data_IF_347920274296
#
_entry.id   IF_347920274296
#
_cell.length_a   1.000
_cell.length_b   1.000
_cell.length_c   1.000
_cell.angle_alpha   90.00
_cell.angle_beta   90.00
_cell.angle_gamma   90.00
#
_symmetry.space_group_name_H-M   'P 1'
#
loop_
_entity.id
_entity.type
_entity.pdbx_description
1 polymer ?
#
# COMPACT_ATOMS: atom_id res chain seq x y z
N UNK A 1 27.25 -33.61 19.83
CA UNK A 1 25.54 -33.47 19.45
C UNK A 1 25.25 -33.09 18.69
N UNK A 2 24.80 -32.48 17.71
CA UNK A 2 24.41 -31.17 16.93
C UNK A 2 22.62 -31.80 16.75
N UNK A 3 22.36 -30.17 17.38
CA UNK A 3 20.96 -29.90 17.12
C UNK A 3 20.91 -28.60 16.94
N UNK A 4 21.50 -27.84 16.02
CA UNK A 4 20.14 -27.29 14.61
C UNK A 4 19.09 -27.11 15.13
N UNK A 5 18.91 -25.30 15.16
CA UNK A 5 18.00 -24.49 14.80
C UNK A 5 16.32 -25.07 14.47
N UNK A 6 15.99 -24.61 15.01
CA UNK A 6 15.41 -22.82 14.16
C UNK A 6 15.28 -21.46 14.80
N UNK A 7 16.44 -21.10 13.93
CA UNK A 7 16.22 -19.62 14.01
C UNK A 7 15.21 -19.29 12.95
N UNK A 8 14.46 -19.36 12.68
CA UNK A 8 13.38 -19.25 11.47
C UNK A 8 11.37 -19.35 12.30
N UNK A 9 11.57 -17.81 12.87
CA UNK A 9 10.51 -16.99 12.80
C UNK A 9 10.20 -16.18 14.12
N UNK A 10 11.38 -15.35 14.02
CA UNK A 10 11.70 -14.07 14.70
C UNK A 10 11.79 -12.72 13.91
N UNK A 11 12.26 -13.37 12.36
CA UNK A 11 12.22 -12.37 10.98
C UNK A 11 11.42 -12.27 9.93
N UNK A 12 10.14 -12.49 10.41
CA UNK A 12 9.22 -12.44 9.19
C UNK A 12 8.05 -10.82 9.23
N UNK A 13 8.63 -10.26 9.92
CA UNK A 13 7.98 -8.87 10.10
C UNK A 13 9.23 -8.11 9.26
N UNK A 14 9.09 -7.35 8.25
CA UNK A 14 10.12 -6.21 7.87
C UNK A 14 11.25 -6.31 6.91
N UNK A 15 11.24 -7.27 5.84
CA UNK A 15 12.10 -6.67 4.71
C UNK A 15 11.34 -7.40 3.33
N UNK A 16 10.86 -6.23 3.21
CA UNK A 16 10.48 -5.69 1.57
C UNK A 16 10.86 -4.29 1.92
N UNK A 17 11.71 -4.22 1.99
CA UNK A 17 12.66 -2.48 1.60
C UNK A 17 12.31 -2.25 0.32
N UNK A 18 10.97 -2.16 -0.15
CA UNK A 18 11.05 -1.21 -1.23
C UNK A 18 11.29 0.27 -0.92
N UNK A 19 12.32 0.79 -1.22
CA UNK A 19 12.72 2.37 -0.90
C UNK A 19 11.53 2.86 -1.21
N UNK A 20 10.64 3.22 -0.69
CA UNK A 20 9.21 4.21 -1.15
C UNK A 20 9.82 5.51 -1.01
N UNK A 21 9.62 5.76 -2.60
CA UNK A 21 10.20 6.94 -3.15
C UNK A 21 8.78 8.06 -2.36
N UNK A 22 9.40 9.43 -1.71
CA UNK A 22 8.54 10.37 -1.56
C UNK A 22 7.20 10.80 -1.03
N UNK A 23 6.24 9.88 -1.08
CA UNK A 23 5.12 9.94 -0.37
C UNK A 23 5.13 9.76 1.59
N UNK A 24 6.54 9.69 2.18
CA UNK A 24 6.60 9.84 3.37
C UNK A 24 5.23 10.54 4.25
N UNK A 25 4.74 11.75 3.90
CA UNK A 25 4.04 12.65 4.73
C UNK A 25 2.09 11.99 4.25
N UNK A 26 1.90 11.36 3.57
CA UNK A 26 0.66 11.05 2.96
C UNK A 26 0.55 9.70 3.96
N UNK A 27 -0.24 9.87 4.88
CA UNK A 27 -0.63 8.51 5.74
C UNK A 27 -2.49 8.10 5.72
N UNK A 28 -2.06 7.65 4.10
CA UNK A 28 -3.20 6.88 3.71
C UNK A 28 -4.14 6.17 4.84
N UNK A 29 -3.70 5.83 5.89
CA UNK A 29 -4.33 4.80 6.99
C UNK A 29 -5.50 5.00 7.67
N UNK A 30 -5.50 6.50 7.60
CA UNK A 30 -6.79 6.89 8.20
C UNK A 30 -7.88 7.26 6.80
N UNK A 31 -7.85 6.78 5.82
CA UNK A 31 -8.76 6.49 4.94
C UNK A 31 -9.51 5.61 4.41
N UNK A 32 -8.67 4.33 5.47
CA UNK A 32 -9.27 2.63 4.95
C UNK A 32 -10.11 2.47 5.98
N UNK A 33 -11.46 1.84 5.67
CA UNK A 33 -12.49 1.81 6.24
C UNK A 33 -12.91 -0.08 5.41
N UNK A 34 -13.71 -0.88 6.69
CA UNK A 34 -14.06 -1.80 6.26
C UNK A 34 -14.52 -2.62 5.23
N UNK A 35 -14.91 -1.20 3.94
CA UNK A 35 -15.64 -1.80 3.14
C UNK A 35 -14.26 -0.93 2.01
N UNK A 36 -13.87 -2.46 0.72
CA UNK A 36 -12.91 -1.54 0.13
C UNK A 36 -13.43 -0.86 -1.13
N UNK A 37 -14.74 -0.38 -1.10
CA UNK A 37 -15.02 -0.04 -2.45
C UNK A 37 -15.02 1.77 -1.54
N UNK A 38 -15.19 2.02 -0.36
CA UNK A 38 -14.90 3.11 -0.03
C UNK A 38 -13.48 3.70 0.42
N UNK A 39 -13.01 2.54 0.71
CA UNK A 39 -11.23 3.09 0.87
C UNK A 39 -10.73 3.47 -0.05
N UNK A 40 -10.92 2.73 -1.17
CA UNK A 40 -10.39 3.06 -2.43
C UNK A 40 -10.69 4.63 -2.92
N UNK A 41 -11.95 4.76 -3.00
CA UNK A 41 -12.34 6.54 -3.04
C UNK A 41 -11.95 7.72 -2.43
N UNK A 42 -11.95 6.99 -1.04
CA UNK A 42 -10.81 8.41 -0.05
C UNK A 42 -9.75 8.48 -0.04
N UNK A 43 -8.67 6.93 -0.49
CA UNK A 43 -7.33 7.40 -0.33
C UNK A 43 -7.13 7.95 -1.76
N UNK A 44 -7.77 7.63 -2.70
CA UNK A 44 -7.87 8.54 -4.67
C UNK A 44 -8.00 10.02 -3.83
N UNK A 45 -9.18 10.33 -3.85
CA UNK A 45 -9.23 11.74 -3.61
C UNK A 45 -8.16 12.28 -2.80
N UNK A 46 -7.62 11.75 -1.42
CA UNK A 46 -6.69 12.10 -0.59
C UNK A 46 -5.58 12.60 -1.46
N UNK A 47 -5.14 11.28 -1.92
CA UNK A 47 -4.12 11.49 -2.83
C UNK A 47 -3.86 12.68 -4.00
N UNK A 48 -4.93 12.48 -4.70
CA UNK A 48 -5.28 13.70 -5.68
C UNK A 48 -5.22 14.87 -5.28
N UNK A 49 -5.88 15.53 -3.70
CA UNK A 49 -6.30 16.79 -3.22
C UNK A 49 -4.43 16.86 -3.16
N UNK A 50 -3.61 16.09 -2.12
CA UNK A 50 -2.00 16.13 -1.85
C UNK A 50 -1.58 16.30 -2.34
N UNK A 51 -0.82 15.09 -3.51
CA UNK A 51 0.41 15.19 -4.64
C UNK A 51 -0.30 15.78 -6.03
N UNK A 52 -1.41 15.79 -5.72
CA UNK A 52 -1.75 16.45 -7.47
C UNK A 52 -1.61 14.81 -8.38
N UNK A 53 -2.13 15.12 -9.79
CA UNK A 53 -2.66 13.92 -10.65
C UNK A 53 -3.59 13.19 -10.88
N UNK A 54 -3.21 11.76 -11.37
CA UNK A 54 -3.87 11.32 -11.25
C UNK A 54 -3.61 9.46 -10.65
N UNK A 55 -4.47 9.35 -9.65
CA UNK A 55 -4.21 8.05 -8.70
C UNK A 55 -5.02 7.49 -8.91
N UNK A 56 -4.70 6.00 -9.47
CA UNK A 56 -4.94 4.96 -9.35
C UNK A 56 -5.34 3.62 -7.96
N UNK A 57 -6.19 3.51 -7.50
CA UNK A 57 -6.26 3.02 -5.96
C UNK A 57 -6.92 1.51 -5.98
N UNK A 58 -6.14 0.37 -5.82
CA UNK A 58 -6.85 -0.89 -5.59
C UNK A 58 -6.96 -1.61 -4.09
N UNK A 59 -7.91 -1.73 -3.63
CA UNK A 59 -8.27 -2.36 -2.27
C UNK A 59 -8.92 -3.79 -2.23
N UNK A 60 -8.83 -4.65 -1.41
CA UNK A 60 -8.94 -6.00 -1.36
C UNK A 60 -9.02 -5.83 0.18
N UNK A 61 -10.43 -6.83 0.37
CA UNK A 61 -10.14 -8.14 1.78
C UNK A 61 -9.89 -9.24 1.43
N UNK A 62 -9.22 -9.81 0.58
CA UNK A 62 -8.52 -10.89 0.18
C UNK A 62 -7.28 -10.63 -0.89
N UNK A 63 -6.48 -12.01 -0.40
CA UNK A 63 -5.06 -11.81 -1.54
C UNK A 63 -5.58 -11.77 -2.80
N UNK A 64 -4.96 -11.06 -3.78
CA UNK A 64 -4.81 -10.99 -5.12
C UNK A 64 -3.71 -10.17 -5.91
N UNK A 65 -3.67 -10.78 -6.59
CA UNK A 65 -2.26 -10.54 -7.49
C UNK A 65 -2.44 -9.47 -8.60
N UNK A 66 -1.62 -8.62 -8.62
CA UNK A 66 -1.82 -7.49 -9.74
C UNK A 66 -0.12 -7.00 -10.22
N UNK A 67 0.40 -5.99 -11.48
CA UNK A 67 1.47 -5.98 -11.91
C UNK A 67 1.15 -3.81 -12.45
N UNK A 68 1.70 -3.61 -11.58
CA UNK A 68 1.80 -2.09 -11.63
C UNK A 68 3.46 -1.79 -12.00
N UNK A 69 3.30 -0.49 -13.31
CA UNK A 69 4.60 0.25 -13.19
C UNK A 69 4.29 1.88 -13.35
N UNK A 70 5.10 2.13 -12.04
CA UNK A 70 5.09 3.30 -11.46
C UNK A 70 6.29 3.86 -10.78
N UNK A 71 6.28 4.98 -10.16
CA UNK A 71 7.57 5.37 -9.81
C UNK A 71 7.17 6.05 -8.44
N UNK A 72 5.64 6.23 -7.98
CA UNK A 72 5.25 6.61 -6.96
C UNK A 72 3.93 5.98 -6.74
N UNK A 73 3.97 5.04 -5.32
CA UNK A 73 3.18 4.44 -4.71
C UNK A 73 2.95 4.88 -3.35
N UNK A 74 1.39 4.12 -2.86
CA UNK A 74 1.77 3.89 -1.13
C UNK A 74 0.86 2.50 -1.03
N UNK A 75 1.34 1.81 -0.08
CA UNK A 75 0.56 0.86 0.89
C UNK A 75 -0.37 1.52 2.07
N UNK A 76 -1.64 0.72 1.75
CA UNK A 76 -2.51 1.04 3.27
C UNK A 76 -2.99 0.03 3.67
N UNK A 77 -3.29 -0.20 4.98
CA UNK A 77 -3.98 -1.53 5.32
C UNK A 77 -4.82 -1.23 6.57
N UNK A 78 -6.07 -2.30 7.19
CA UNK A 78 -6.52 -2.42 8.32
C UNK A 78 -6.21 -3.59 8.04
N UNK A 79 -6.85 -4.52 9.48
CA UNK A 79 -6.30 -5.87 9.24
C UNK A 79 -7.60 -6.86 8.31
N UNK A 80 -8.39 -5.94 7.68
CA UNK A 80 -9.39 -6.68 7.07
C UNK A 80 -9.60 -6.26 5.38
N UNK A 81 -8.91 -4.79 5.25
CA UNK A 81 -8.73 -4.30 3.77
C UNK A 81 -7.35 -4.36 3.73
N UNK A 82 -6.75 -4.49 2.89
CA UNK A 82 -5.11 -4.04 1.79
C UNK A 82 -5.50 -3.14 0.74
N UNK A 83 -4.92 -1.80 0.59
CA UNK A 83 -4.75 -0.86 -0.39
C UNK A 83 -3.67 -0.56 -0.28
N UNK A 84 -3.42 -0.56 -2.55
CA UNK A 84 -2.73 0.05 -3.01
C UNK A 84 -2.63 0.74 -3.80
N UNK A 85 -2.41 2.38 -3.69
CA UNK A 85 -2.60 3.62 -4.44
C UNK A 85 -1.11 3.70 -5.09
N UNK A 86 -1.55 3.94 -6.59
CA UNK A 86 -0.11 4.55 -7.22
C UNK A 86 -0.51 5.05 -8.47
N UNK A 87 -0.02 6.32 -8.41
CA UNK A 87 0.26 7.38 -9.71
C UNK A 87 0.51 6.41 -11.29
N UNK A 88 -1.12 6.76 -11.81
CA UNK A 88 -1.15 6.46 -13.43
C UNK A 88 -0.58 7.54 -13.96
N UNK A 89 -0.79 8.59 -13.76
CA UNK A 89 -0.24 10.02 -14.89
C UNK A 89 -0.10 11.29 -14.06
N UNK A 90 0.26 12.25 -14.46
CA UNK A 90 0.53 13.45 -13.77
C UNK A 90 -0.21 14.57 -14.66
N UNK A 91 -0.88 15.73 -14.01
CA UNK A 91 -1.94 16.54 -14.75
C UNK A 91 -0.54 17.42 -15.33
N UNK A 92 -0.70 17.77 -16.77
CA UNK A 92 0.19 18.70 -16.91
C UNK A 92 -0.26 19.92 -17.01
#
# INVERSE_FOLDING_TARGET
MTTLAPIIWAQFRSTTSFSKPSIDSFEPIQNVDSNPSSSKRKIQKAATDEIGGLFDVICSSHDFSYLANTQVFCEAGNDDVTCFAFLHSLIQ
#
